data_IF_590304704979
#
_entry.id   IF_590304704979
#
_cell.length_a   1.000
_cell.length_b   1.000
_cell.length_c   1.000
_cell.angle_alpha   90.00
_cell.angle_beta   90.00
_cell.angle_gamma   90.00
#
_symmetry.space_group_name_H-M   'P 1'
#
loop_
_entity.id
_entity.type
_entity.pdbx_description
1 polymer ?
#
# COMPACT_ATOMS: atom_id res chain seq x y z
N UNK A 1 20.60 -16.80 4.64
CA UNK A 1 19.52 -15.70 5.08
C UNK A 1 19.30 -15.16 6.66
N UNK A 2 19.57 -15.69 7.72
CA UNK A 2 19.90 -15.14 8.41
C UNK A 2 20.80 -14.47 9.59
N UNK A 3 22.35 -14.62 8.81
CA UNK A 3 23.47 -14.21 8.98
C UNK A 3 23.12 -12.23 8.06
N UNK A 4 22.65 -12.02 6.92
CA UNK A 4 22.25 -11.60 6.77
C UNK A 4 20.97 -10.53 7.21
N UNK A 5 19.89 -10.87 7.66
CA UNK A 5 19.22 -9.91 8.51
C UNK A 5 20.04 -9.81 9.60
N UNK A 6 20.87 -10.34 10.04
CA UNK A 6 21.51 -9.98 11.51
C UNK A 6 22.27 -8.73 11.21
N UNK A 7 23.22 -8.61 10.28
CA UNK A 7 23.73 -7.64 9.73
C UNK A 7 23.31 -5.90 9.47
N UNK A 8 21.55 -6.35 9.22
CA UNK A 8 20.72 -5.40 8.88
C UNK A 8 19.97 -4.83 9.87
N UNK A 9 20.26 -5.34 11.20
CA UNK A 9 19.61 -4.96 12.28
C UNK A 9 20.21 -4.25 13.06
N UNK A 10 20.13 -3.26 13.90
CA UNK A 10 20.72 -2.87 15.26
C UNK A 10 20.67 -3.90 16.37
N UNK A 11 22.73 -3.62 16.63
CA UNK A 11 22.96 -4.55 17.24
C UNK A 11 21.97 -5.64 18.57
N UNK A 12 21.51 -4.92 19.22
CA UNK A 12 20.52 -5.16 20.09
C UNK A 12 18.95 -5.81 20.01
N UNK A 13 18.95 -5.90 18.45
CA UNK A 13 17.71 -6.72 17.64
C UNK A 13 18.38 -7.68 17.63
N UNK A 14 19.74 -7.71 16.35
CA UNK A 14 20.43 -8.99 16.59
C UNK A 14 20.33 -9.58 17.57
N UNK A 15 21.02 -9.61 18.43
CA UNK A 15 21.53 -10.62 19.77
C UNK A 15 20.43 -10.97 19.81
N UNK A 16 19.43 -10.70 19.92
CA UNK A 16 17.77 -11.53 20.49
C UNK A 16 17.35 -12.04 19.10
N UNK A 17 17.63 -12.26 18.22
CA UNK A 17 16.91 -12.84 17.03
C UNK A 17 16.97 -13.84 17.29
N UNK A 18 16.10 -14.82 17.84
CA UNK A 18 15.46 -16.00 17.75
C UNK A 18 15.53 -17.05 16.13
N UNK A 19 16.17 -17.51 16.09
CA UNK A 19 16.20 -18.46 14.32
C UNK A 19 16.19 -19.42 14.35
N UNK A 20 15.59 -19.91 13.20
CA UNK A 20 14.81 -21.58 13.22
C UNK A 20 14.74 -22.11 11.49
N UNK A 21 14.47 -23.11 11.28
CA UNK A 21 14.07 -23.53 10.04
C UNK A 21 13.16 -22.75 9.34
N UNK A 22 13.75 -22.67 7.99
CA UNK A 22 12.62 -22.37 6.65
C UNK A 22 11.65 -22.55 6.62
N UNK A 23 10.68 -22.51 6.96
CA UNK A 23 8.90 -23.27 6.37
C UNK A 23 8.86 -22.68 4.88
N UNK A 24 9.08 -21.57 4.64
CA UNK A 24 8.59 -21.28 2.99
C UNK A 24 9.66 -20.37 2.70
N UNK A 25 10.15 -20.33 1.75
CA UNK A 25 10.83 -18.67 0.96
C UNK A 25 10.51 -18.44 -0.53
N UNK A 26 10.40 -17.66 -0.41
CA UNK A 26 10.00 -17.16 -2.11
C UNK A 26 10.60 -15.54 -2.08
N UNK A 27 10.93 -15.19 -3.56
CA UNK A 27 11.08 -13.50 -3.54
C UNK A 27 9.90 -13.19 -4.70
N UNK A 28 9.38 -11.99 -3.84
CA UNK A 28 8.55 -11.21 -4.13
C UNK A 28 9.25 -10.00 -5.09
N UNK A 29 8.89 -10.05 -6.13
CA UNK A 29 9.38 -8.42 -7.06
C UNK A 29 8.75 -7.23 -6.42
N UNK A 30 9.06 -6.13 -6.31
CA UNK A 30 8.53 -5.01 -6.07
C UNK A 30 8.03 -4.36 -7.16
N UNK A 31 6.54 -3.71 -7.12
CA UNK A 31 5.80 -3.49 -8.71
C UNK A 31 5.10 -2.95 -7.76
N UNK A 32 4.29 -1.35 -8.65
CA UNK A 32 3.51 -0.81 -8.42
C UNK A 32 2.71 -0.94 -9.94
N UNK A 33 1.85 -1.02 -10.03
CA UNK A 33 0.67 -0.88 -11.25
C UNK A 33 -1.36 -0.68 -10.83
N UNK A 34 -1.60 0.04 -11.90
CA UNK A 34 -3.13 0.74 -11.77
C UNK A 34 -3.54 0.71 -13.27
N UNK A 35 -4.83 0.39 -13.07
CA UNK A 35 -5.52 -0.18 -14.65
C UNK A 35 -6.67 0.75 -14.63
N UNK A 36 -6.99 1.98 -15.29
CA UNK A 36 -8.33 2.70 -15.79
C UNK A 36 -8.73 2.43 -16.85
N UNK A 37 -10.36 2.18 -16.85
CA UNK A 37 -10.97 1.91 -15.77
C UNK A 37 -11.27 0.63 -14.99
N UNK A 38 -11.90 0.67 -13.39
CA UNK A 38 -11.36 -0.43 -13.28
C UNK A 38 -12.86 -1.33 -13.32
N UNK A 39 -13.68 -0.35 -14.78
CA UNK A 39 -15.17 -1.66 -15.23
C UNK A 39 -15.13 -1.28 -16.71
N UNK A 40 -15.49 -2.65 -17.03
CA UNK A 40 -15.71 -2.59 -18.46
C UNK A 40 -17.21 -3.64 -18.85
N UNK A 41 -18.36 -2.10 -19.09
CA UNK A 41 -19.44 -2.73 -19.08
C UNK A 41 -20.31 -3.34 -17.65
N UNK A 42 -20.41 -4.61 -18.03
CA UNK A 42 -20.84 -5.63 -16.37
C UNK A 42 -19.66 -6.37 -15.96
N UNK A 43 -18.32 -5.81 -16.42
CA UNK A 43 -17.22 -6.90 -15.69
C UNK A 43 -16.86 -5.51 -14.73
N UNK A 44 -16.09 -5.73 -13.26
CA UNK A 44 -15.50 -4.89 -12.14
C UNK A 44 -14.33 -5.87 -11.83
N UNK A 45 -12.92 -4.84 -11.61
CA UNK A 45 -11.80 -5.26 -10.98
C UNK A 45 -11.92 -4.50 -9.93
N UNK A 46 -11.15 -5.73 -8.81
CA UNK A 46 -11.21 -5.69 -7.78
C UNK A 46 -9.76 -6.33 -7.02
N UNK A 47 -9.02 -5.18 -6.18
CA UNK A 47 -7.71 -5.72 -5.96
C UNK A 47 -6.54 -6.03 -6.65
N UNK A 48 -5.95 -7.10 -6.84
CA UNK A 48 -4.59 -7.24 -7.22
C UNK A 48 -4.70 -7.66 -9.15
N UNK A 49 -6.50 -8.00 -9.83
CA UNK A 49 -6.81 -8.03 -10.92
C UNK A 49 -6.78 -6.11 -11.24
N UNK A 50 -6.50 -5.07 -10.36
CA UNK A 50 -6.66 -3.67 -11.18
C UNK A 50 -5.84 -2.95 -10.30
N UNK A 51 -5.04 -3.21 -9.27
CA UNK A 51 -3.81 -2.56 -9.04
C UNK A 51 -2.73 -3.44 -8.38
N UNK A 52 -1.65 -3.02 -8.07
CA UNK A 52 -0.64 -3.98 -7.08
C UNK A 52 0.35 -2.93 -6.82
N UNK A 53 0.47 -3.00 -5.64
CA UNK A 53 1.41 -2.05 -4.78
C UNK A 53 2.63 -2.72 -4.01
N UNK A 54 3.67 -1.99 -4.26
CA UNK A 54 4.98 -2.45 -3.18
C UNK A 54 4.59 -2.83 -2.00
N UNK A 55 5.25 -4.25 -1.39
CA UNK A 55 4.44 -4.25 0.01
C UNK A 55 4.93 -3.71 1.32
N UNK A 56 6.04 -2.79 0.40
CA UNK A 56 7.03 -1.90 1.77
C UNK A 56 5.45 -0.79 2.32
N UNK A 57 4.42 -0.47 1.96
CA UNK A 57 2.82 0.17 2.61
C UNK A 57 2.30 -0.46 3.20
N UNK A 58 2.20 -2.07 3.09
CA UNK A 58 1.35 -3.53 3.85
C UNK A 58 -0.28 -3.03 3.11
N UNK A 59 -0.39 -2.63 1.73
CA UNK A 59 -1.26 -2.08 1.44
C UNK A 59 -2.70 -3.04 0.65
N UNK A 60 -1.78 -3.87 -0.16
CA UNK A 60 -2.60 -4.49 -0.94
C UNK A 60 -4.12 -5.31 -1.23
N UNK A 61 -3.98 -6.12 -0.07
CA UNK A 61 -4.96 -6.48 0.50
C UNK A 61 -5.91 -5.68 1.66
N UNK A 62 -5.94 -4.69 1.59
CA UNK A 62 -6.65 -3.77 2.43
C UNK A 62 -7.11 -2.71 1.41
N UNK A 63 -6.60 -3.05 0.31
CA UNK A 63 -7.12 -1.87 -1.41
C UNK A 63 -8.07 -2.71 -1.40
N UNK A 64 -7.76 -4.10 -2.00
CA UNK A 64 -9.06 -5.09 -2.24
C UNK A 64 -10.17 -5.04 -1.42
N UNK A 65 -10.01 -4.95 0.01
CA UNK A 65 -10.96 -5.01 0.83
C UNK A 65 -11.77 -3.45 0.87
N UNK A 66 -11.26 -2.28 0.00
CA UNK A 66 -12.11 -1.19 -0.17
C UNK A 66 -12.49 -1.24 -1.42
N UNK A 67 -11.97 -2.37 -2.31
CA UNK A 67 -13.01 -1.91 -3.54
C UNK A 67 -14.20 -3.14 -3.43
N UNK A 68 -13.87 -4.43 -2.82
CA UNK A 68 -15.23 -4.81 -2.28
C UNK A 68 -16.32 -3.88 -1.51
N UNK A 69 -16.12 -2.99 -0.76
CA UNK A 69 -16.66 -2.59 0.27
C UNK A 69 -17.05 -1.46 -0.64
N UNK A 70 -16.80 -0.93 -1.64
CA UNK A 70 -17.59 -0.36 -2.91
C UNK A 70 -18.60 -0.68 -3.69
N UNK A 71 -17.92 -2.12 -4.55
CA UNK A 71 -18.74 -2.73 -4.89
C UNK A 71 -19.97 -3.60 -4.51
N UNK A 72 -19.52 -4.07 -3.48
CA UNK A 72 -20.62 -4.60 -2.66
C UNK A 72 -22.08 -3.65 -2.51
N UNK A 73 -21.67 -2.34 -2.19
CA UNK A 73 -22.91 -1.69 -2.17
C UNK A 73 -23.45 -1.10 -3.39
N UNK A 74 -22.54 -0.99 -4.45
CA UNK A 74 -23.14 -0.58 -5.62
C UNK A 74 -23.97 -1.98 -6.12
N UNK A 75 -23.91 -2.91 -5.83
CA UNK A 75 -24.59 -4.20 -6.19
C UNK A 75 -25.64 -4.26 -5.64
N UNK A 76 -25.60 -4.14 -4.09
CA UNK A 76 -26.72 -4.26 -3.52
C UNK A 76 -27.74 -3.25 -3.71
N UNK A 77 -27.26 -1.82 -4.19
CA UNK A 77 -28.09 -1.04 -4.38
C UNK A 77 -28.66 -0.84 -5.59
N UNK A 78 -28.33 -1.88 -6.69
CA UNK A 78 -28.38 -2.21 -7.63
C UNK A 78 -29.93 -3.58 -8.04
N UNK A 79 -29.82 -4.64 -7.13
CA UNK A 79 -30.23 -5.63 -7.14
C UNK A 79 -31.70 -4.74 -6.37
N UNK A 80 -31.52 -4.13 -5.55
CA UNK A 80 -33.07 -4.08 -4.52
C UNK A 80 -33.56 -2.52 -4.89
N UNK A 81 -32.92 -1.86 -5.32
CA UNK A 81 -33.19 -0.66 -5.57
C UNK A 81 -33.16 -0.07 -6.88
N UNK A 82 -32.89 -0.79 -7.79
CA UNK A 82 -32.45 -0.52 -9.75
C UNK A 82 -31.83 0.68 -9.96
N UNK A 83 -31.06 0.92 -9.00
CA UNK A 83 -29.80 2.49 -8.79
C UNK A 83 -28.73 1.48 -9.74
N UNK A 84 -27.84 2.15 -10.91
CA UNK A 84 -26.81 2.38 -11.34
C UNK A 84 -25.78 3.25 -11.07
N UNK A 85 -26.06 4.12 -10.68
CA UNK A 85 -25.16 5.12 -10.55
C UNK A 85 -24.06 4.99 -9.15
N UNK A 86 -24.33 4.28 -8.72
CA UNK A 86 -23.31 3.34 -7.98
C UNK A 86 -22.07 2.63 -8.56
N UNK A 87 -22.74 1.85 -9.64
CA UNK A 87 -21.84 0.92 -10.44
C UNK A 87 -21.06 1.96 -11.41
N UNK A 88 -21.72 2.93 -11.50
CA UNK A 88 -20.92 4.06 -12.54
C UNK A 88 -19.81 4.56 -11.82
N UNK A 89 -20.20 5.31 -10.70
CA UNK A 89 -19.21 5.82 -9.87
C UNK A 89 -18.23 4.38 -9.54
N UNK A 90 -17.98 3.34 -9.09
CA UNK A 90 -17.65 2.67 -9.13
C UNK A 90 -16.00 2.57 -9.38
N UNK A 91 -15.31 3.05 -10.24
CA UNK A 91 -13.95 3.11 -10.90
C UNK A 91 -13.35 4.30 -9.74
N UNK A 92 -14.04 5.78 -10.22
CA UNK A 92 -13.75 7.29 -9.31
C UNK A 92 -13.90 6.70 -8.12
N UNK A 93 -14.60 6.25 -7.55
CA UNK A 93 -14.53 5.99 -5.77
C UNK A 93 -13.38 5.41 -5.33
N UNK A 94 -13.03 3.83 -5.99
CA UNK A 94 -11.90 3.42 -5.60
C UNK A 94 -10.60 3.71 -6.69
N UNK A 95 -10.71 4.39 -7.09
CA UNK A 95 -9.10 4.68 -8.13
C UNK A 95 -8.86 5.93 -6.97
N UNK A 96 -9.78 7.17 -6.27
CA UNK A 96 -9.50 8.20 -5.26
C UNK A 96 -8.90 7.62 -4.09
N UNK A 97 -8.91 6.69 -3.57
CA UNK A 97 -8.45 5.84 -2.62
C UNK A 97 -6.86 5.02 -3.37
N UNK A 98 -6.88 4.08 -4.55
CA UNK A 98 -6.26 3.35 -4.76
C UNK A 98 -4.72 4.77 -5.17
N UNK A 99 -4.94 5.48 -5.41
CA UNK A 99 -3.52 6.63 -5.60
C UNK A 99 -2.81 6.90 -4.80
N UNK A 100 -4.01 6.98 -3.51
CA UNK A 100 -2.96 8.01 -2.12
C UNK A 100 -2.81 6.80 -1.35
N UNK A 101 -3.19 5.18 -1.46
CA UNK A 101 -2.35 4.08 -1.28
C UNK A 101 -0.96 3.96 -2.10
N UNK A 102 -1.21 4.15 -3.50
CA UNK A 102 -0.25 3.66 -3.99
C UNK A 102 1.54 4.89 -3.60
N UNK A 103 0.88 6.47 -3.81
CA UNK A 103 1.62 7.27 -3.38
C UNK A 103 2.54 7.30 -2.01
N UNK A 104 1.61 6.39 -1.48
CA UNK A 104 2.36 6.56 0.42
C UNK A 104 3.21 4.86 0.05
N UNK A 105 2.75 3.91 -0.39
CA UNK A 105 3.50 2.77 -0.59
C UNK A 105 4.58 3.00 -1.50
N UNK A 106 5.03 3.77 -2.48
CA UNK A 106 5.60 3.91 -3.56
C UNK A 106 6.83 4.82 -2.56
N UNK A 107 6.34 6.03 -2.00
CA UNK A 107 7.21 7.02 -1.13
C UNK A 107 7.98 6.13 0.01
N UNK A 108 7.15 5.42 0.69
CA UNK A 108 7.76 4.41 2.10
C UNK A 108 8.78 3.31 0.98
N UNK A 109 8.11 2.79 0.02
CA UNK A 109 9.92 2.35 -0.31
C UNK A 109 10.83 2.73 -1.01
N UNK A 110 10.52 4.20 -1.20
CA UNK A 110 12.08 5.29 -1.72
C UNK A 110 12.81 5.95 -0.48
N UNK A 111 12.00 5.18 0.47
CA UNK A 111 12.92 6.06 1.84
C UNK A 111 12.99 4.46 2.47
N UNK A 112 13.35 3.53 2.46
CA UNK A 112 13.56 2.15 3.17
C UNK A 112 14.35 1.12 2.55
N UNK A 113 14.73 1.27 1.35
CA UNK A 113 15.29 0.79 0.44
C UNK A 113 16.45 1.39 -0.27
N UNK A 114 17.52 0.74 -0.52
CA UNK A 114 18.88 1.35 -1.66
C UNK A 114 18.78 1.30 -2.35
N UNK A 115 18.37 2.34 -3.45
CA UNK A 115 17.87 2.08 -5.32
C UNK A 115 19.71 2.16 -5.99
N UNK A 116 20.42 3.00 -5.52
CA UNK A 116 22.09 3.22 -5.53
C UNK A 116 22.33 3.60 -4.52
N UNK A 117 23.87 3.58 -5.32
CA UNK A 117 24.89 3.72 -4.14
C UNK A 117 25.30 5.20 -4.73
N UNK A 118 24.89 6.35 -4.61
CA UNK A 118 24.85 7.48 -4.74
C UNK A 118 25.25 8.31 -3.56
N UNK A 119 26.09 8.79 -2.88
CA UNK A 119 26.25 9.50 -1.64
C UNK A 119 25.12 10.83 -1.34
N UNK A 120 24.79 11.73 -2.78
CA UNK A 120 24.08 12.87 -2.24
C UNK A 120 22.78 12.18 -1.85
N UNK A 121 22.37 10.96 -2.92
CA UNK A 121 20.86 10.37 -2.16
C UNK A 121 20.73 9.71 -0.90
N UNK A 122 21.76 9.01 -0.90
CA UNK A 122 21.52 8.17 0.88
C UNK A 122 21.26 9.85 2.26
N UNK A 123 22.62 10.54 1.49
CA UNK A 123 22.10 11.92 2.74
C UNK A 123 21.06 12.07 2.66
N UNK A 124 20.15 12.36 1.11
CA UNK A 124 18.98 13.41 1.21
C UNK A 124 17.93 12.50 1.31
N UNK A 125 18.22 10.89 1.57
CA UNK A 125 17.44 9.90 2.47
C UNK A 125 17.39 10.33 3.82
N UNK A 126 18.57 10.31 4.23
CA UNK A 126 18.95 10.12 5.70
C UNK A 126 17.77 11.50 6.54
N UNK A 127 18.30 12.61 5.81
CA UNK A 127 17.39 13.48 6.42
C UNK A 127 15.92 13.76 6.25
N UNK A 128 15.74 13.35 4.89
CA UNK A 128 14.02 13.23 4.81
C UNK A 128 14.31 12.08 6.53
N UNK A 129 14.33 10.73 6.88
CA UNK A 129 14.18 10.01 7.94
C UNK A 129 14.07 10.65 9.01
N UNK A 130 15.23 11.87 9.30
CA UNK A 130 15.52 12.55 10.48
C UNK A 130 14.43 13.53 10.58
N UNK A 131 13.77 14.27 10.01
CA UNK A 131 12.48 15.26 9.33
C UNK A 131 11.11 14.46 9.89
N UNK A 132 11.15 13.08 9.64
CA UNK A 132 9.71 13.09 9.62
C UNK A 132 9.73 11.75 11.11
N UNK A 133 11.30 11.42 11.76
CA UNK A 133 10.66 10.83 13.01
C UNK A 133 10.97 11.67 14.00
N UNK A 134 11.19 12.89 13.84
CA UNK A 134 12.04 14.29 14.65
C UNK A 134 10.10 15.21 14.50
N UNK A 135 9.84 15.36 13.58
CA UNK A 135 8.65 15.93 13.22
C UNK A 135 7.08 15.29 13.77
N UNK A 136 6.53 16.12 14.68
CA UNK A 136 5.35 15.69 15.07
C UNK A 136 4.18 15.48 13.56
N UNK A 137 3.91 16.76 12.94
CA UNK A 137 3.62 16.54 11.80
C UNK A 137 3.88 15.52 10.62
N UNK A 138 5.44 15.30 10.68
CA UNK A 138 6.05 14.38 9.82
C UNK A 138 5.32 12.47 10.14
N UNK A 139 5.77 12.76 11.75
CA UNK A 139 4.88 11.12 11.87
C UNK A 139 3.46 11.40 11.59
N UNK A 140 3.07 11.95 12.20
CA UNK A 140 1.12 12.09 11.78
C UNK A 140 0.84 11.93 10.35
N UNK A 141 2.26 12.22 8.87
CA UNK A 141 1.21 11.70 7.99
C UNK A 141 1.94 10.14 7.49
N UNK A 142 2.77 10.19 8.32
CA UNK A 142 3.09 8.60 8.28
C UNK A 142 2.18 7.74 9.09
N UNK A 143 1.20 7.77 10.02
CA UNK A 143 0.89 6.98 10.71
C UNK A 143 -1.05 7.23 10.65
N UNK A 144 -1.37 8.38 9.59
CA UNK A 144 -2.51 8.68 9.16
C UNK A 144 -2.65 7.56 7.56
N UNK A 145 -1.34 7.15 6.85
CA UNK A 145 -1.03 6.71 5.93
C UNK A 145 -1.07 5.16 6.17
N UNK A 146 -0.58 4.87 6.92
CA UNK A 146 -0.35 3.49 7.63
C UNK A 146 -1.32 2.61 8.43
N UNK A 147 -1.85 3.77 8.76
CA UNK A 147 -3.23 3.03 9.49
C UNK A 147 -4.73 2.60 8.22
N UNK A 148 -4.36 3.59 7.47
CA UNK A 148 -5.10 3.62 6.51
C UNK A 148 -6.59 4.83 6.63
N UNK A 149 -6.30 5.65 5.22
CA UNK A 149 -7.29 6.27 5.24
C UNK A 149 -8.46 6.05 5.14
N UNK A 150 -9.75 7.03 5.88
CA UNK A 150 -11.11 6.62 5.53
C UNK A 150 -11.56 6.62 4.28
N UNK A 151 -12.69 5.38 4.69
CA UNK A 151 -13.34 5.23 3.21
C UNK A 151 -14.18 5.93 2.79
N UNK A 152 -14.61 6.43 1.60
CA UNK A 152 -15.42 7.46 1.18
C UNK A 152 -17.19 7.14 0.99
N UNK A 153 -18.22 8.60 1.73
CA UNK A 153 -19.60 8.01 1.85
C UNK A 153 -19.78 7.41 0.84
N UNK A 154 -20.20 6.09 0.47
CA UNK A 154 -21.10 5.57 -1.17
C UNK A 154 -22.16 5.61 -0.86
N UNK A 155 -22.79 6.00 -1.26
CA UNK A 155 -24.80 5.53 -0.68
C UNK A 155 -25.13 6.43 -2.00
#
# INVERSE_FOLDING_TARGET
FWDELRRRLPPDAAEKLVTGPRLEMSIAPLRSFVVEPMRFGNLFLAGDAAHIVPPTGAKGLNLAASDVFYLSRAIIAYYNEKRTDLLDRYSDACLRRVWKAIRFSWWFTSMLHKFNDDPFDYRLQVAELDYLTGSEAGRTTIAENYVGLPFETFE
#
